data_IF_179329402043
#
_entry.id   IF_179329402043
#
_cell.length_a   1.000
_cell.length_b   1.000
_cell.length_c   1.000
_cell.angle_alpha   90.00
_cell.angle_beta   90.00
_cell.angle_gamma   90.00
#
_symmetry.space_group_name_H-M   'P 1'
#
loop_
_entity.id
_entity.type
_entity.pdbx_description
1 polymer ?
#
# COMPACT_ATOMS: atom_id res chain seq x y z
N UNK A 1 34.54 -18.47 2.32
CA UNK A 1 33.63 -18.89 1.64
C UNK A 1 32.30 -17.75 2.86
N UNK A 2 32.67 -16.48 3.16
CA UNK A 2 32.20 -15.82 4.49
C UNK A 2 31.44 -14.71 4.19
N UNK A 3 30.21 -14.90 4.52
CA UNK A 3 29.53 -13.22 5.52
C UNK A 3 29.18 -12.59 4.27
N UNK A 4 28.35 -12.59 3.23
CA UNK A 4 27.60 -11.51 2.56
C UNK A 4 26.65 -11.68 1.93
N UNK A 5 26.10 -12.82 1.92
CA UNK A 5 24.51 -13.46 1.96
C UNK A 5 23.27 -13.13 3.03
N UNK A 6 23.39 -11.81 3.46
CA UNK A 6 22.18 -11.84 4.49
C UNK A 6 21.67 -9.81 4.27
N UNK A 7 21.95 -9.84 2.81
CA UNK A 7 21.15 -8.86 2.39
C UNK A 7 19.95 -8.57 2.29
N UNK A 8 18.62 -8.43 3.32
CA UNK A 8 17.38 -8.57 3.32
C UNK A 8 17.12 -8.06 1.55
N UNK A 9 16.75 -9.44 0.64
CA UNK A 9 15.72 -8.81 -0.47
C UNK A 9 14.26 -9.09 0.99
N UNK A 10 13.66 -7.72 1.30
CA UNK A 10 12.66 -7.92 1.69
C UNK A 10 11.43 -8.78 0.27
N UNK A 11 10.96 -9.61 1.26
CA UNK A 11 9.83 -10.79 -0.02
C UNK A 11 8.68 -9.60 -0.75
N UNK A 12 9.14 -8.31 -0.59
CA UNK A 12 7.97 -7.44 -0.92
C UNK A 12 8.84 -6.17 -1.73
N UNK A 13 9.54 -6.39 -2.81
CA UNK A 13 9.78 -5.34 -3.10
C UNK A 13 9.56 -4.30 -3.70
N UNK A 14 9.65 -2.81 -3.08
CA UNK A 14 9.09 -1.61 -2.99
C UNK A 14 8.04 -1.69 -2.19
N UNK A 15 7.64 -2.47 -1.33
CA UNK A 15 6.83 -2.43 -0.45
C UNK A 15 7.10 -1.94 0.66
N UNK A 16 6.78 -0.35 1.76
CA UNK A 16 7.76 -0.37 2.93
C UNK A 16 6.40 -0.09 3.63
N UNK A 17 6.62 -0.59 5.33
CA UNK A 17 5.79 -0.01 6.02
C UNK A 17 5.58 1.74 6.31
N UNK A 18 4.38 1.59 6.36
CA UNK A 18 4.45 3.65 6.78
C UNK A 18 3.42 4.15 7.49
N UNK A 19 3.14 5.10 8.06
CA UNK A 19 2.19 5.36 9.48
C UNK A 19 1.40 6.71 8.60
N UNK A 20 0.42 6.50 8.56
CA UNK A 20 -0.92 7.40 8.17
C UNK A 20 -0.69 8.52 9.35
N UNK A 21 -0.61 9.66 8.44
CA UNK A 21 -0.23 10.81 8.82
C UNK A 21 -1.95 12.21 9.04
N UNK A 22 -2.26 11.86 7.86
CA UNK A 22 -3.69 12.32 7.57
C UNK A 22 -4.69 11.68 6.74
N UNK A 23 -5.97 11.67 6.50
CA UNK A 23 -6.69 11.35 5.69
C UNK A 23 -8.02 12.31 5.73
N UNK A 24 -8.19 12.81 4.08
CA UNK A 24 -9.20 13.59 3.48
C UNK A 24 -9.97 12.72 2.66
N UNK A 25 -11.17 13.25 2.96
CA UNK A 25 -12.24 12.92 1.57
C UNK A 25 -12.05 13.20 0.14
N UNK A 26 -11.80 12.26 -0.31
CA UNK A 26 -11.32 12.65 -1.81
C UNK A 26 -12.38 13.57 -2.54
N UNK A 27 -12.29 14.94 -3.39
CA UNK A 27 -12.58 15.91 -3.81
C UNK A 27 -14.42 15.49 -4.67
N UNK A 28 -13.96 14.61 -5.71
CA UNK A 28 -14.31 13.83 -6.81
C UNK A 28 -14.71 12.72 -6.70
N UNK A 29 -14.96 11.69 -5.38
CA UNK A 29 -15.42 10.73 -5.80
C UNK A 29 -15.20 10.51 -3.51
N UNK A 30 -16.92 9.82 -3.57
CA UNK A 30 -17.01 9.75 -2.24
C UNK A 30 -16.91 8.49 -1.22
N UNK A 31 -16.40 7.45 -2.48
CA UNK A 31 -15.84 6.05 -1.91
C UNK A 31 -14.17 6.14 -1.76
N UNK A 32 -13.74 7.04 -1.96
CA UNK A 32 -12.27 7.13 -1.82
C UNK A 32 -12.12 8.13 -0.74
N UNK A 33 -10.93 8.38 -0.38
CA UNK A 33 -9.72 9.04 0.79
C UNK A 33 -8.76 9.37 -0.03
N UNK A 34 -8.04 10.76 0.34
CA UNK A 34 -6.64 11.16 -0.11
C UNK A 34 -5.92 10.85 1.54
N UNK A 35 -4.55 10.08 1.06
CA UNK A 35 -4.08 10.08 2.32
C UNK A 35 -2.79 10.26 2.54
N UNK A 36 -2.21 10.90 3.49
CA UNK A 36 -0.96 11.26 3.33
C UNK A 36 -0.18 10.36 4.45
N UNK A 37 0.56 9.65 3.88
CA UNK A 37 1.69 8.76 4.96
C UNK A 37 3.25 9.42 5.14
N UNK A 38 3.91 8.92 6.06
CA UNK A 38 4.84 8.82 6.72
C UNK A 38 5.86 7.71 6.52
N UNK A 39 7.21 7.46 6.68
CA UNK A 39 8.16 6.01 6.23
C UNK A 39 9.01 6.49 7.26
N UNK A 40 9.12 7.71 8.13
CA UNK A 40 9.75 8.05 9.23
C UNK A 40 10.77 9.16 8.59
N UNK A 41 11.37 9.08 7.21
CA UNK A 41 12.07 10.11 6.91
C UNK A 41 11.75 10.96 5.66
N UNK A 42 10.81 10.58 4.76
CA UNK A 42 9.67 10.99 3.98
C UNK A 42 8.40 11.15 4.31
N UNK A 43 7.32 12.04 3.75
CA UNK A 43 6.02 12.28 3.76
C UNK A 43 5.69 12.11 2.53
N UNK A 44 4.74 11.15 1.96
CA UNK A 44 4.15 10.59 0.87
C UNK A 44 2.59 10.95 0.65
N UNK A 45 2.92 11.75 -0.36
CA UNK A 45 1.13 12.07 -0.53
C UNK A 45 1.11 13.19 -2.16
N UNK A 46 -0.26 13.06 -2.80
CA UNK A 46 -1.00 11.97 -2.48
C UNK A 46 -1.36 10.39 -2.09
N UNK A 47 -1.75 9.79 -1.32
CA UNK A 47 -1.93 8.37 -1.99
C UNK A 47 -3.05 8.57 -1.93
N UNK A 48 -4.31 7.74 -2.95
CA UNK A 48 -5.48 8.12 -2.67
C UNK A 48 -6.01 6.05 -2.71
N UNK A 49 -6.80 6.01 -1.44
CA UNK A 49 -7.02 4.49 -1.04
C UNK A 49 -8.57 4.33 -0.96
N UNK A 50 -9.22 3.36 -1.01
CA UNK A 50 -10.97 3.40 -1.36
C UNK A 50 -11.03 2.37 0.24
N UNK A 51 -9.97 2.31 0.98
CA UNK A 51 -10.49 1.16 1.96
C UNK A 51 -10.84 2.83 3.22
N UNK A 52 -11.47 2.03 4.38
CA UNK A 52 -11.84 3.04 5.29
C UNK A 52 -11.75 2.08 6.42
N UNK A 53 -10.85 1.01 6.67
CA UNK A 53 -10.59 0.34 7.76
C UNK A 53 -9.20 0.45 8.74
N UNK A 54 -8.92 2.06 8.63
CA UNK A 54 -7.78 2.51 9.36
C UNK A 54 -8.24 3.99 9.36
N UNK A 55 -7.24 4.50 10.53
CA UNK A 55 -7.86 5.98 10.66
C UNK A 55 -6.11 6.17 11.00
N UNK A 56 -6.35 7.87 11.38
CA UNK A 56 -4.52 8.64 11.44
C UNK A 56 -4.26 8.29 12.69
N UNK A 57 -2.51 7.62 12.04
CA UNK A 57 -1.45 7.37 13.43
C UNK A 57 -1.55 5.43 13.10
N UNK A 58 -2.29 4.83 12.22
CA UNK A 58 -2.40 3.54 11.94
C UNK A 58 -1.12 3.08 10.90
N UNK A 59 -0.59 1.84 11.19
CA UNK A 59 0.86 1.29 10.27
C UNK A 59 -0.26 0.49 9.17
N UNK A 60 0.56 1.04 7.87
CA UNK A 60 0.32 0.19 6.96
C UNK A 60 1.44 -0.09 6.08
N UNK A 61 0.91 -1.05 5.43
CA UNK A 61 1.65 -1.41 3.68
C UNK A 61 1.39 -0.51 2.88
N UNK A 62 2.90 0.60 2.43
CA UNK A 62 2.49 0.94 1.10
C UNK A 62 3.26 0.89 0.11
N UNK A 63 2.54 0.32 -0.92
CA UNK A 63 3.71 -0.15 -2.23
C UNK A 63 3.54 1.51 -2.95
N UNK A 64 5.05 1.27 -3.21
CA UNK A 64 5.45 2.76 -4.06
C UNK A 64 4.89 1.87 -5.53
N UNK A 65 5.15 3.28 -6.51
CA UNK A 65 5.38 2.92 -8.21
C UNK A 65 7.05 2.12 -8.36
N UNK A 66 6.79 0.93 -9.00
CA UNK A 66 7.93 -0.30 -9.39
C UNK A 66 7.32 -1.03 -8.52
N UNK A 67 6.88 -1.30 -7.30
CA UNK A 67 6.63 -2.38 -6.27
C UNK A 67 6.08 -3.30 -7.08
N UNK A 68 6.15 -4.84 -6.99
CA UNK A 68 5.87 -5.92 -7.24
C UNK A 68 4.44 -6.50 -6.19
N UNK A 69 3.07 -6.45 -6.37
CA UNK A 69 1.77 -6.73 -5.80
C UNK A 69 1.73 -7.99 -6.20
N UNK A 70 1.41 -9.18 -4.91
CA UNK A 70 1.59 -10.64 -5.20
C UNK A 70 -0.16 -11.04 -5.86
N UNK A 71 -1.07 -10.30 -5.21
CA UNK A 71 -2.57 -10.70 -5.66
C UNK A 71 -2.90 -9.49 -5.96
N UNK A 72 -3.94 -9.69 -7.16
CA UNK A 72 -5.09 -8.67 -7.90
C UNK A 72 -6.36 -8.58 -7.41
N UNK A 73 -7.05 -8.21 -6.07
CA UNK A 73 -8.40 -8.14 -5.80
C UNK A 73 -8.92 -8.12 -6.94
N UNK A 74 -8.70 -7.13 -7.78
CA UNK A 74 -9.79 -6.72 -9.10
C UNK A 74 -9.28 -7.66 -10.60
N UNK A 75 -8.79 -9.35 -10.01
CA UNK A 75 -8.77 -10.21 -11.10
C UNK A 75 -9.11 -11.35 -10.85
N UNK A 76 -9.87 -11.95 -11.80
CA UNK A 76 -10.61 -13.44 -10.83
C UNK A 76 -9.42 -14.17 -10.94
N UNK A 77 -8.24 -13.99 -11.55
CA UNK A 77 -7.22 -14.65 -11.49
C UNK A 77 -5.79 -14.48 -10.48
N UNK A 78 -6.05 -13.51 -9.66
CA UNK A 78 -5.31 -12.63 -8.52
C UNK A 78 -3.80 -12.84 -8.97
N UNK A 79 -3.65 -12.51 -10.42
CA UNK A 79 -2.29 -12.71 -10.76
C UNK A 79 -1.28 -11.53 -10.51
N UNK A 80 0.15 -11.24 -9.78
CA UNK A 80 0.60 -10.20 -9.27
C UNK A 80 0.91 -9.57 -10.70
N UNK A 81 1.14 -8.69 -10.52
CA UNK A 81 1.52 -6.91 -11.08
C UNK A 81 2.27 -6.21 -10.63
N UNK A 82 3.02 -5.57 -11.51
CA UNK A 82 3.81 -3.98 -11.06
C UNK A 82 3.04 -2.98 -10.84
N UNK A 83 3.08 -2.41 -9.71
CA UNK A 83 2.24 -0.87 -9.46
C UNK A 83 3.20 0.27 -10.55
N UNK A 84 1.70 0.91 -11.15
CA UNK A 84 2.31 1.92 -12.38
C UNK A 84 1.62 3.08 -11.45
N UNK A 85 2.58 4.45 -11.52
CA UNK A 85 1.71 5.74 -10.99
C UNK A 85 0.51 6.12 -12.26
N UNK A 86 -0.55 5.76 -11.03
CA UNK A 86 -2.13 6.59 -12.05
C UNK A 86 -2.59 7.22 -11.32
N UNK A 87 -3.34 8.44 -12.04
CA UNK A 87 -3.96 9.41 -11.80
C UNK A 87 -5.37 8.69 -11.33
N UNK A 88 -6.48 8.70 -9.86
CA UNK A 88 -6.97 8.58 -10.15
C UNK A 88 -8.39 9.47 -9.53
N UNK A 89 -9.35 9.72 -10.73
CA UNK A 89 -10.28 10.96 -10.55
C UNK A 89 -9.60 12.03 -10.52
N UNK A 90 -8.58 12.10 -11.25
CA UNK A 90 -8.27 13.56 -11.02
C UNK A 90 -6.88 14.03 -10.29
N UNK A 91 -6.63 13.26 -9.17
CA UNK A 91 -5.17 12.87 -8.41
C UNK A 91 -4.09 12.08 -8.51
N UNK A 92 -3.02 12.46 -9.18
CA UNK A 92 -1.89 11.22 -9.09
C UNK A 92 -1.61 10.83 -8.08
N UNK A 93 -1.62 9.39 -7.73
CA UNK A 93 -1.55 8.66 -6.55
C UNK A 93 0.16 8.63 -6.53
N UNK A 94 0.72 8.68 -5.22
CA UNK A 94 2.06 8.33 -5.22
C UNK A 94 2.50 6.64 -4.46
N UNK A 95 1.41 5.70 -4.67
CA UNK A 95 1.01 4.27 -4.11
C UNK A 95 0.03 4.32 -3.94
N UNK A 96 -0.03 3.08 -3.43
CA UNK A 96 -0.99 2.33 -2.92
C UNK A 96 -1.02 1.82 -1.77
N UNK A 97 -2.47 1.74 -0.91
CA UNK A 97 -1.95 0.98 0.72
C UNK A 97 -2.60 -0.03 0.40
N UNK A 98 -1.74 -1.91 0.61
CA UNK A 98 -1.98 -2.63 0.16
C UNK A 98 -2.85 -3.71 1.46
N UNK A 99 -3.72 -3.67 1.21
CA UNK A 99 -4.21 -5.47 1.99
C UNK A 99 -3.11 -6.51 2.02
N UNK A 100 -3.50 -7.22 3.02
CA UNK A 100 -2.66 -8.49 3.34
C UNK A 100 -2.66 -9.82 2.05
N UNK A 101 -4.00 -9.66 1.60
CA UNK A 101 -4.35 -10.11 0.72
C UNK A 101 -3.16 -9.89 -0.83
N UNK A 102 -3.40 -9.19 -0.88
CA UNK A 102 -2.87 -8.33 -2.11
C UNK A 102 -1.01 -8.66 -2.02
N UNK A 103 -0.54 -8.86 -0.79
CA UNK A 103 0.36 -8.96 -0.12
C UNK A 103 0.76 -11.02 0.11
N UNK A 104 -0.60 -11.52 -0.55
CA UNK A 104 -0.67 -13.06 -0.33
C UNK A 104 -0.33 -13.86 1.37
N UNK A 105 -0.86 -12.97 2.71
CA UNK A 105 -0.13 -13.05 3.64
C UNK A 105 -1.84 -13.46 3.67
N UNK A 106 -2.98 -13.07 3.20
CA UNK A 106 -4.30 -13.49 3.72
C UNK A 106 -4.66 -14.84 2.14
N UNK A 107 -5.98 -15.35 2.12
CA UNK A 107 -6.95 -15.85 1.06
C UNK A 107 -8.08 -15.47 1.74
N UNK A 108 -8.55 -14.37 2.58
CA UNK A 108 -9.44 -13.04 2.37
C UNK A 108 -9.09 -11.82 1.77
N UNK A 109 -9.41 -11.13 1.02
CA UNK A 109 -9.41 -9.94 0.72
C UNK A 109 -10.30 -8.89 1.73
N UNK A 110 -11.08 -9.12 2.75
CA UNK A 110 -11.81 -8.70 3.80
C UNK A 110 -10.65 -8.60 5.30
N UNK A 111 -9.64 -9.16 4.97
CA UNK A 111 -8.77 -9.34 5.97
C UNK A 111 -7.79 -8.08 6.65
N UNK A 112 -8.30 -7.69 7.83
CA UNK A 112 -8.05 -6.26 8.28
C UNK A 112 -6.16 -7.02 8.82
N UNK A 113 -5.53 -6.53 8.52
CA UNK A 113 -3.70 -6.69 9.22
C UNK A 113 -3.51 -5.66 8.94
N UNK A 114 -3.12 -5.96 10.86
CA UNK A 114 -2.85 -4.38 11.60
C UNK A 114 -1.23 -5.04 11.43
N UNK A 115 -0.29 -3.67 10.55
CA UNK A 115 1.29 -4.14 10.61
C UNK A 115 1.54 -4.30 11.28
N UNK A 116 0.81 -4.07 12.94
CA UNK A 116 2.15 -3.71 14.35
C UNK A 116 0.98 -4.24 15.27
N UNK A 117 2.01 -5.62 15.84
CA UNK A 117 2.93 -6.00 16.80
C UNK A 117 4.11 -6.16 16.89
#
# INVERSE_FOLDING_TARGET
>A
MSLLSWLHKSKFPGIIAARVTKIEKHPNADRLRVVELTDGERTIAPVVCGAFNFEVGAKVALALPGAKILRNIHSAAHEPFVLQKATIRGIESQGMICSAFELGLSDSPAGNYDFGR
#
